data_IF_368984781669
#
_entry.id   IF_368984781669
#
_cell.length_a   1.000
_cell.length_b   1.000
_cell.length_c   1.000
_cell.angle_alpha   90.00
_cell.angle_beta   90.00
_cell.angle_gamma   90.00
#
_symmetry.space_group_name_H-M   'P 1'
#
loop_
_entity.id
_entity.type
_entity.pdbx_description
1 polymer ?
#
# COMPACT_ATOMS: atom_id res chain seq x y z
N UNK A 1 -10.70 -40.85 -16.50
CA UNK A 1 -10.99 -39.53 -16.44
C UNK A 1 -11.54 -38.92 -15.12
N UNK A 2 -10.62 -37.95 -14.90
CA UNK A 2 -10.94 -37.30 -13.15
C UNK A 2 -12.52 -36.38 -13.97
N UNK A 3 -13.28 -36.49 -12.44
CA UNK A 3 -15.02 -36.13 -12.90
C UNK A 3 -14.63 -34.26 -12.79
N UNK A 4 -15.17 -33.82 -13.49
CA UNK A 4 -15.38 -32.18 -13.70
C UNK A 4 -15.27 -31.21 -12.46
N UNK A 5 -15.85 -31.57 -11.56
CA UNK A 5 -15.95 -31.03 -10.18
C UNK A 5 -14.15 -31.02 -9.46
N UNK A 6 -13.63 -32.37 -10.05
CA UNK A 6 -12.09 -32.22 -9.25
C UNK A 6 -11.14 -30.90 -9.64
N UNK A 7 -11.23 -30.80 -11.07
CA UNK A 7 -10.47 -29.84 -12.17
C UNK A 7 -11.07 -28.42 -11.00
N UNK A 8 -11.91 -28.14 -11.17
CA UNK A 8 -13.09 -27.20 -10.34
C UNK A 8 -12.24 -26.51 -9.04
N UNK A 9 -12.59 -27.65 -8.33
CA UNK A 9 -12.13 -27.74 -6.68
C UNK A 9 -10.59 -27.42 -6.82
N UNK A 10 -9.61 -28.16 -7.81
CA UNK A 10 -8.20 -28.16 -7.70
C UNK A 10 -7.98 -26.43 -7.66
N UNK A 11 -8.75 -25.73 -9.03
CA UNK A 11 -8.82 -24.66 -9.27
C UNK A 11 -8.65 -23.42 -8.43
N UNK A 12 -9.99 -23.78 -8.00
CA UNK A 12 -10.60 -23.01 -6.89
C UNK A 12 -9.43 -22.56 -5.48
N UNK A 13 -8.53 -23.79 -4.93
CA UNK A 13 -7.99 -23.81 -4.19
C UNK A 13 -6.64 -23.17 -4.40
N UNK A 14 -6.02 -23.56 -5.44
CA UNK A 14 -4.76 -22.78 -6.75
C UNK A 14 -5.11 -21.55 -6.77
N UNK A 15 -6.20 -21.20 -7.03
CA UNK A 15 -5.90 -19.30 -6.87
C UNK A 15 -6.35 -19.35 -5.61
N UNK A 16 -7.07 -19.35 -4.55
CA UNK A 16 -6.83 -19.29 -3.32
C UNK A 16 -6.23 -19.01 -2.73
N UNK A 17 -4.82 -19.99 -2.86
CA UNK A 17 -3.24 -20.40 -2.67
C UNK A 17 -2.73 -18.83 -3.18
N UNK A 18 -2.87 -18.84 -4.65
CA UNK A 18 -2.03 -17.47 -4.93
C UNK A 18 -2.44 -16.75 -4.29
N UNK A 19 -4.13 -16.18 -3.97
CA UNK A 19 -4.31 -14.90 -3.40
C UNK A 19 -3.58 -14.88 -1.97
N UNK A 20 -3.06 -15.95 -1.45
CA UNK A 20 -2.59 -15.80 0.12
C UNK A 20 -1.34 -15.70 -0.47
N UNK A 21 -0.69 -15.57 -1.14
CA UNK A 21 0.72 -15.29 -1.31
C UNK A 21 1.44 -13.93 -2.00
N UNK A 22 -0.25 -12.69 -2.01
CA UNK A 22 0.85 -11.34 -2.39
C UNK A 22 1.23 -11.48 -3.70
N UNK A 23 1.17 -12.65 -4.40
CA UNK A 23 2.27 -12.32 -6.00
C UNK A 23 1.40 -12.00 -7.05
N UNK A 24 1.58 -10.87 -8.07
CA UNK A 24 1.08 -11.01 -9.14
C UNK A 24 1.72 -10.65 -10.56
N UNK A 25 1.30 -10.77 -11.36
CA UNK A 25 1.81 -10.50 -12.70
C UNK A 25 1.51 -8.98 -13.40
N UNK A 26 2.99 -8.63 -12.92
CA UNK A 26 2.98 -6.77 -13.16
C UNK A 26 3.95 -6.73 -14.67
N UNK A 27 3.88 -5.64 -15.51
CA UNK A 27 4.92 -5.45 -16.45
C UNK A 27 6.15 -5.84 -16.61
N UNK A 28 6.81 -6.10 -15.01
CA UNK A 28 8.19 -6.29 -14.58
C UNK A 28 8.21 -7.37 -14.29
N UNK A 29 7.08 -8.42 -14.64
CA UNK A 29 7.07 -10.24 -13.79
C UNK A 29 6.22 -10.02 -12.50
N UNK A 30 6.49 -11.29 -12.04
CA UNK A 30 6.01 -11.49 -10.89
C UNK A 30 6.64 -10.56 -9.64
N UNK A 31 5.34 -9.94 -9.50
CA UNK A 31 6.04 -8.79 -8.19
C UNK A 31 5.00 -8.83 -6.84
N UNK A 32 5.77 -8.52 -5.14
CA UNK A 32 5.03 -8.16 -4.79
C UNK A 32 4.78 -6.58 -4.18
N UNK A 33 4.25 -5.95 -4.13
CA UNK A 33 4.14 -4.31 -3.39
C UNK A 33 4.01 -4.37 -2.22
N UNK A 34 4.70 -3.18 -1.32
CA UNK A 34 4.63 -3.11 0.02
C UNK A 34 3.92 -1.90 -0.28
N UNK A 35 2.91 -1.72 0.73
CA UNK A 35 2.12 0.03 0.77
C UNK A 35 2.56 0.02 2.55
N UNK A 36 2.81 1.24 2.85
CA UNK A 36 2.91 2.30 4.21
C UNK A 36 2.39 3.18 4.43
N UNK A 37 1.87 3.07 5.78
CA UNK A 37 1.42 4.61 5.89
C UNK A 37 2.57 4.90 7.21
N UNK A 38 3.13 6.40 6.90
CA UNK A 38 3.77 6.76 7.85
C UNK A 38 3.39 7.90 8.38
N UNK A 39 3.53 8.25 10.09
CA UNK A 39 2.88 9.53 10.96
C UNK A 39 4.05 10.67 10.28
N UNK A 40 3.85 11.86 10.62
CA UNK A 40 4.50 12.58 10.47
C UNK A 40 5.68 13.07 10.63
N UNK A 41 6.46 11.94 11.54
CA UNK A 41 7.53 11.84 11.59
C UNK A 41 8.26 10.77 10.80
N UNK A 42 7.70 10.07 10.14
CA UNK A 42 8.07 9.26 9.27
C UNK A 42 8.13 7.48 10.04
N UNK A 43 7.62 7.60 10.85
CA UNK A 43 7.43 6.65 11.98
C UNK A 43 6.15 5.57 10.85
N UNK A 44 6.83 4.43 11.00
CA UNK A 44 5.32 3.06 9.99
C UNK A 44 4.26 3.23 10.93
N UNK A 45 3.41 3.40 10.62
CA UNK A 45 1.85 2.89 11.38
C UNK A 45 1.56 1.62 10.84
N UNK A 46 0.81 1.56 9.36
CA UNK A 46 0.72 0.56 9.08
C UNK A 46 1.70 -0.11 7.90
N UNK A 47 1.57 -1.24 8.07
CA UNK A 47 2.09 -2.11 6.67
C UNK A 47 1.22 -2.95 6.12
N UNK A 48 1.48 -2.87 4.63
CA UNK A 48 0.29 -4.25 3.91
C UNK A 48 1.22 -4.49 2.34
N UNK A 49 1.03 -5.61 2.39
CA UNK A 49 1.51 -6.29 1.01
C UNK A 49 0.20 -6.41 0.47
N UNK A 50 0.48 -6.51 -1.12
CA UNK A 50 -0.21 -6.86 -2.51
C UNK A 50 0.18 -7.31 -3.16
N UNK A 51 -0.61 -8.10 -4.34
CA UNK A 51 -0.01 -8.74 -5.57
C UNK A 51 0.06 -7.28 -6.78
N UNK A 52 1.67 -7.70 -7.34
CA UNK A 52 2.06 -6.21 -8.01
C UNK A 52 0.64 -5.98 -8.75
N UNK A 53 -0.06 -6.66 -9.52
CA UNK A 53 -1.01 -6.32 -10.14
C UNK A 53 -2.34 -5.73 -9.92
N UNK A 54 -2.64 -5.47 -8.34
CA UNK A 54 -3.47 -4.85 -7.91
C UNK A 54 -2.99 -3.10 -7.61
N UNK A 55 -4.58 -2.39 -7.73
CA UNK A 55 -4.26 -0.86 -7.95
C UNK A 55 -3.92 -0.58 -6.32
N UNK A 56 -3.35 0.38 -6.25
CA UNK A 56 -2.72 0.96 -5.01
C UNK A 56 -3.85 1.57 -4.00
N UNK A 57 -5.07 2.22 -5.11
CA UNK A 57 -5.75 3.21 -4.72
C UNK A 57 -7.18 2.27 -3.56
N UNK A 58 -7.12 0.78 -4.11
CA UNK A 58 -8.23 -0.02 -3.40
C UNK A 58 -7.43 -0.43 -2.27
N UNK A 59 -5.86 -0.51 -2.22
CA UNK A 59 -5.04 -1.33 -0.98
C UNK A 59 -5.31 0.16 -0.13
N UNK A 60 -4.82 1.66 -0.66
CA UNK A 60 -4.83 2.92 0.26
C UNK A 60 -6.45 3.00 1.23
N UNK A 61 -7.48 2.83 0.64
CA UNK A 61 -8.56 2.83 1.65
C UNK A 61 -8.73 1.88 2.63
N UNK A 62 -8.20 0.29 2.16
CA UNK A 62 -8.01 -0.41 3.32
C UNK A 62 -7.33 -0.29 4.49
N UNK A 63 -5.86 0.40 4.43
CA UNK A 63 -5.38 0.72 5.11
C UNK A 63 -5.58 2.41 5.51
N UNK A 64 -6.08 3.29 5.51
CA UNK A 64 -6.63 4.08 6.30
C UNK A 64 -7.66 4.04 6.85
N UNK A 65 -8.39 2.68 6.50
CA UNK A 65 -9.85 2.08 7.50
C UNK A 65 -8.81 1.58 8.84
N UNK A 66 -8.04 0.91 8.59
CA UNK A 66 -6.66 0.32 9.78
C UNK A 66 -6.29 1.39 10.49
N UNK A 67 -5.89 2.67 10.08
CA UNK A 67 -5.16 3.49 10.66
C UNK A 67 -6.19 4.51 11.76
N UNK A 68 -7.36 4.00 11.25
CA UNK A 68 -8.26 5.11 12.21
C UNK A 68 -8.37 6.33 12.02
N UNK A 69 -8.52 6.94 10.90
CA UNK A 69 -8.34 8.18 10.22
C UNK A 69 -9.25 9.64 11.93
N UNK A 70 -8.39 10.36 11.78
CA UNK A 70 -9.75 10.82 12.75
C UNK A 70 -9.63 12.72 12.61
N UNK A 71 -10.88 13.31 12.88
CA UNK A 71 -10.69 14.85 12.44
C UNK A 71 -9.45 15.48 13.15
N UNK A 72 -9.41 16.26 11.75
CA UNK A 72 -7.83 17.24 12.09
C UNK A 72 -6.57 16.55 11.40
N UNK A 73 -6.32 14.94 11.45
CA UNK A 73 -5.82 14.69 10.39
C UNK A 73 -5.85 15.10 9.11
N UNK A 74 -4.66 14.79 8.22
CA UNK A 74 -4.55 14.88 6.84
C UNK A 74 -3.85 13.71 6.20
N UNK A 75 -4.47 13.32 5.14
CA UNK A 75 -3.94 12.18 4.30
C UNK A 75 -2.99 12.81 3.32
N UNK A 76 -1.53 12.63 2.78
CA UNK A 76 -0.75 13.08 1.85
C UNK A 76 -0.30 12.07 1.24
N UNK A 77 -0.75 11.84 0.19
CA UNK A 77 -0.26 10.76 -0.84
C UNK A 77 0.37 11.70 -2.42
N UNK A 78 0.40 10.84 -3.36
CA UNK A 78 0.79 11.39 -4.63
C UNK A 78 -0.64 11.48 -5.60
N UNK A 79 -0.34 12.09 -6.72
CA UNK A 79 -1.23 12.40 -7.55
C UNK A 79 -1.81 10.90 -8.24
N UNK A 80 -1.16 9.79 -7.94
CA UNK A 80 -2.41 8.69 -8.50
C UNK A 80 -3.36 8.28 -7.60
N UNK A 81 -2.91 8.61 -6.45
CA UNK A 81 -4.24 8.34 -4.77
C UNK A 81 -5.87 9.56 -5.45
N UNK A 82 -5.15 10.39 -6.51
CA UNK A 82 -5.91 11.48 -5.86
C UNK A 82 -7.61 11.66 -7.20
N UNK A 83 -8.42 10.01 -6.86
CA UNK A 83 -9.66 9.49 -7.25
C UNK A 83 -10.22 9.70 -6.48
N UNK A 84 -11.18 10.82 -6.78
CA UNK A 84 -12.77 10.81 -6.29
C UNK A 84 -13.09 9.90 -5.25
N UNK A 85 -13.47 8.98 -5.47
CA UNK A 85 -13.63 7.83 -4.15
C UNK A 85 -13.27 8.36 -2.91
N UNK A 86 -11.68 7.75 -3.07
CA UNK A 86 -10.29 7.86 -2.19
C UNK A 86 -10.67 9.02 -0.90
N UNK A 87 -10.54 10.42 -2.07
CA UNK A 87 -10.67 11.84 -1.33
C UNK A 87 -11.77 11.92 -0.81
N UNK A 88 -13.37 11.42 -1.10
CA UNK A 88 -14.28 11.39 -0.69
C UNK A 88 -14.36 10.62 0.74
N UNK A 89 -14.25 9.53 0.63
CA UNK A 89 -14.02 8.80 1.78
C UNK A 89 -12.59 8.69 2.78
N UNK A 90 -11.73 9.73 2.83
CA UNK A 90 -11.52 10.48 3.47
C UNK A 90 -12.38 11.65 4.48
N UNK A 91 -12.57 12.27 3.33
CA UNK A 91 -13.34 13.72 4.21
C UNK A 91 -14.72 12.94 4.61
N UNK A 92 -15.28 12.07 4.41
CA UNK A 92 -16.86 11.32 5.31
C UNK A 92 -15.99 10.91 6.59
N UNK A 93 -14.29 10.56 7.13
CA UNK A 93 -13.82 10.39 7.94
C UNK A 93 -13.53 11.65 9.05
N UNK A 94 -13.95 12.88 8.21
CA UNK A 94 -13.29 14.37 9.24
C UNK A 94 -12.20 14.65 8.63
N UNK A 95 -11.48 13.81 8.54
CA UNK A 95 -10.01 13.80 7.69
C UNK A 95 -9.93 14.89 6.42
N UNK A 96 -8.86 15.48 6.39
CA UNK A 96 -8.09 16.50 5.07
C UNK A 96 -7.43 15.48 4.23
N UNK A 97 -7.53 15.82 3.26
CA UNK A 97 -6.37 15.37 2.05
C UNK A 97 -5.45 16.24 1.54
N UNK A 98 -4.13 16.11 1.25
CA UNK A 98 -3.16 16.76 0.49
C UNK A 98 -2.63 15.89 -1.03
N UNK A 99 -3.39 15.75 -1.41
CA UNK A 99 -2.79 14.54 -2.81
C UNK A 99 -3.42 15.63 -4.02
N UNK A 100 -2.34 16.11 -4.98
CA UNK A 100 -2.14 16.60 -5.97
C UNK A 100 -3.43 16.51 -7.22
N UNK A 101 -3.81 17.33 -8.03
CA UNK A 101 -4.83 17.00 -8.97
C UNK A 101 -4.06 16.44 -10.35
N UNK A 102 -4.20 15.59 -10.63
CA UNK A 102 -3.58 15.31 -12.01
C UNK A 102 -3.59 16.28 -13.28
N UNK A 103 -2.32 16.37 -14.06
CA UNK A 103 -2.24 17.29 -15.53
C UNK A 103 -3.74 17.56 -15.85
N UNK A 104 -4.50 16.57 -16.42
CA UNK A 104 -5.71 16.44 -17.14
C UNK A 104 -6.98 16.47 -16.36
N UNK A 105 -6.59 16.59 -15.12
CA UNK A 105 -7.83 16.75 -14.20
C UNK A 105 -8.81 18.35 -14.76
N UNK A 106 -10.31 17.89 -15.17
CA UNK A 106 -11.34 18.95 -15.53
C UNK A 106 -11.34 19.75 -14.22
N UNK A 107 -11.78 19.68 -13.24
CA UNK A 107 -11.78 20.31 -11.72
C UNK A 107 -10.58 20.01 -11.17
N UNK A 108 -9.68 20.91 -10.58
CA UNK A 108 -8.92 20.92 -9.97
C UNK A 108 -8.61 21.51 -8.31
N UNK A 109 -8.68 20.77 -7.67
CA UNK A 109 -8.91 21.61 -5.89
C UNK A 109 -7.35 21.85 -5.87
N UNK A 110 -7.87 23.01 -4.38
CA UNK A 110 -7.01 23.61 -3.74
C UNK A 110 -6.29 22.23 -3.30
N UNK A 111 -4.70 22.59 -3.50
CA UNK A 111 -3.51 21.75 -2.61
C UNK A 111 -2.46 22.71 -1.26
N UNK A 112 -2.20 22.08 -0.27
CA UNK A 112 -1.41 22.78 0.34
C UNK A 112 0.15 22.43 0.08
N UNK A 113 0.68 23.30 -1.04
CA UNK A 113 2.04 22.57 -0.76
C UNK A 113 3.58 22.72 -0.24
N UNK A 114 2.98 23.52 1.03
CA UNK A 114 3.95 23.55 2.48
C UNK A 114 3.64 21.86 3.13
N UNK A 115 2.79 21.70 3.46
CA UNK A 115 2.13 20.41 3.48
C UNK A 115 2.91 19.16 2.86
N UNK A 116 2.33 19.23 1.10
CA UNK A 116 2.34 18.19 0.52
C UNK A 116 3.94 18.03 0.43
N UNK A 117 4.91 19.01 1.00
CA UNK A 117 6.82 18.77 0.98
C UNK A 117 6.63 17.68 2.43
N UNK A 118 5.87 17.75 3.00
CA UNK A 118 6.30 16.24 4.04
C UNK A 118 5.83 15.04 3.39
N UNK A 119 5.61 14.97 2.40
CA UNK A 119 4.90 13.72 1.75
C UNK A 119 7.07 13.06 1.28
N UNK A 120 7.58 13.17 1.30
CA UNK A 120 8.99 12.99 1.04
C UNK A 120 9.18 12.16 2.60
N UNK A 121 8.40 11.85 3.43
CA UNK A 121 8.75 11.50 4.87
C UNK A 121 8.67 9.39 4.86
N UNK A 122 7.33 9.36 3.03
CA UNK A 122 7.38 8.11 3.32
C UNK A 122 8.27 7.24 1.84
N UNK A 123 9.11 8.24 1.51
CA UNK A 123 9.73 7.78 0.86
C UNK A 123 11.32 7.36 1.43
N UNK A 124 11.48 8.64 2.34
CA UNK A 124 12.59 8.27 3.21
C UNK A 124 12.65 7.14 4.09
N UNK A 125 11.14 6.69 4.27
CA UNK A 125 10.82 5.56 5.02
C UNK A 125 11.30 4.37 4.24
N UNK A 126 10.83 4.42 3.08
CA UNK A 126 11.18 2.96 1.79
C UNK A 126 12.89 2.57 1.60
N UNK A 127 13.24 4.03 1.30
CA UNK A 127 14.94 4.33 1.67
C UNK A 127 15.75 3.02 2.60
N UNK A 128 14.93 3.77 3.67
CA UNK A 128 15.23 3.04 5.10
C UNK A 128 15.17 1.46 4.79
N UNK A 129 14.14 1.35 4.53
CA UNK A 129 13.31 -0.36 4.28
C UNK A 129 14.25 -0.93 3.30
N UNK A 130 14.97 -0.20 2.52
CA UNK A 130 15.78 -1.28 1.18
C UNK A 130 16.58 -1.56 1.82
N UNK A 131 17.74 -0.84 2.99
CA UNK A 131 18.11 -1.04 3.23
C UNK A 131 18.58 -2.65 3.89
N UNK A 132 17.68 -3.23 4.38
CA UNK A 132 17.41 -4.59 4.57
C UNK A 132 16.87 -5.69 3.51
N UNK A 133 18.55 -5.89 2.99
CA UNK A 133 18.75 -7.20 2.14
C UNK A 133 17.38 -7.87 1.73
N UNK A 134 16.98 -8.80 3.12
CA UNK A 134 15.90 -9.50 2.46
C UNK A 134 14.10 -8.89 2.15
N UNK A 135 14.16 -7.11 2.32
CA UNK A 135 13.24 -6.73 1.98
C UNK A 135 13.44 -5.98 0.26
N UNK A 136 14.50 -5.73 0.02
CA UNK A 136 14.93 -5.27 -1.52
C UNK A 136 15.23 -6.44 -2.10
N UNK A 137 15.49 -7.78 -1.82
CA UNK A 137 15.31 -8.64 -2.87
C UNK A 137 14.51 -9.66 -1.84
N UNK A 138 13.10 -9.54 -2.40
CA UNK A 138 12.36 -11.27 -2.14
C UNK A 138 12.58 -12.21 -2.89
N UNK A 139 12.90 -12.99 -1.97
CA UNK A 139 12.85 -14.57 -1.92
C UNK A 139 11.97 -15.37 -1.97
N UNK A 140 10.85 -15.05 -0.26
CA UNK A 140 10.24 -15.49 0.10
C UNK A 140 8.80 -15.98 -0.98
N UNK A 141 8.51 -16.66 -1.16
CA UNK A 141 7.75 -17.40 -1.82
C UNK A 141 6.19 -17.15 -0.88
N UNK A 142 5.88 -17.52 0.08
CA UNK A 142 5.21 -16.76 1.34
C UNK A 142 4.84 -15.41 1.41
N UNK A 143 3.54 -14.91 1.74
CA UNK A 143 3.53 -13.74 2.10
C UNK A 143 4.08 -13.27 3.27
N UNK A 144 3.26 -14.10 4.39
CA UNK A 144 3.19 -14.06 5.79
C UNK A 144 4.89 -14.04 6.32
N UNK A 145 5.36 -15.05 5.55
CA UNK A 145 6.94 -14.54 5.76
C UNK A 145 7.70 -13.82 5.65
N UNK A 146 7.54 -12.77 4.09
CA UNK A 146 8.01 -11.51 3.67
C UNK A 146 7.15 -10.55 4.30
N UNK A 147 6.20 -10.37 5.30
CA UNK A 147 5.85 -9.00 5.79
C UNK A 147 6.44 -9.61 7.54
N UNK A 148 6.64 -10.77 7.54
CA UNK A 148 7.37 -10.44 9.27
C UNK A 148 8.73 -9.54 8.89
N UNK A 149 9.20 -10.30 7.74
CA UNK A 149 10.72 -9.81 7.60
C UNK A 149 10.55 -8.20 7.58
N UNK A 150 9.50 -7.36 6.72
CA UNK A 150 8.92 -6.12 6.83
C UNK A 150 8.82 -5.63 8.38
N UNK A 151 8.39 -5.86 8.72
CA UNK A 151 7.78 -5.67 10.27
C UNK A 151 9.01 -6.05 11.47
N UNK A 152 9.59 -6.91 11.00
CA UNK A 152 11.31 -6.54 11.47
C UNK A 152 11.73 -5.74 11.37
N UNK A 153 11.85 -4.91 10.06
CA UNK A 153 12.64 -4.06 9.37
C UNK A 153 11.93 -2.72 10.18
N UNK A 154 10.62 -2.89 9.91
CA UNK A 154 9.87 -1.66 10.71
C UNK A 154 10.57 -1.36 12.28
N UNK A 155 10.32 -2.65 12.86
CA UNK A 155 10.50 -2.49 14.16
C UNK A 155 12.12 -1.59 14.32
N UNK A 156 13.04 -2.14 13.36
CA UNK A 156 14.18 -1.59 13.75
C UNK A 156 14.55 -0.25 13.19
N UNK A 157 13.56 0.44 12.31
CA UNK A 157 13.45 1.69 11.99
C UNK A 157 13.47 2.22 13.08
N UNK A 158 11.55 2.08 14.30
CA UNK A 158 11.64 3.37 15.08
C UNK A 158 12.77 2.62 15.78
N UNK A 159 13.29 1.88 16.28
CA UNK A 159 14.29 1.65 17.41
C UNK A 159 15.50 2.67 17.17
N UNK A 160 15.77 3.38 16.23
CA UNK A 160 16.88 4.01 15.23
C UNK A 160 16.73 5.22 15.96
#
# INVERSE_FOLDING_TARGET
MPREGEEDSQKAEKNATQKNQCIGVSRGGRSTKIHAVVDALGNPIHVQLSAGNVHDVKVAQEMLEAVKLRPGMAVLADKAYGKWELREFIANLGADFCIPPKSNESDPWYVDWWLYKERHLVETFFLKLKEFRRVATCYDKLADRFLAFVHLACIRILLA
#
